data_IF_626061690257
#
_entry.id   IF_626061690257
#
_cell.length_a   1.000
_cell.length_b   1.000
_cell.length_c   1.000
_cell.angle_alpha   90.00
_cell.angle_beta   90.00
_cell.angle_gamma   90.00
#
_symmetry.space_group_name_H-M   'P 1'
#
loop_
_entity.id
_entity.type
_entity.pdbx_description
1 polymer ?
#
# COMPACT_ATOMS: atom_id res chain seq x y z
N UNK A 1 13.22 14.99 60.48
CA UNK A 1 12.73 13.17 60.97
C UNK A 1 11.23 13.31 61.15
N UNK A 2 10.16 12.38 60.33
CA UNK A 2 9.30 12.53 59.64
C UNK A 2 7.75 12.76 60.38
N UNK A 3 6.88 14.00 61.02
CA UNK A 3 5.65 14.15 61.53
C UNK A 3 4.83 13.05 60.98
N UNK A 4 4.99 12.53 59.54
CA UNK A 4 4.33 11.78 59.35
C UNK A 4 3.67 10.58 59.50
N UNK A 5 4.71 9.75 60.12
CA UNK A 5 4.30 8.78 61.27
C UNK A 5 3.97 8.55 61.88
N UNK A 6 3.28 9.55 62.79
CA UNK A 6 2.57 9.45 63.93
C UNK A 6 1.02 9.82 63.56
N UNK A 7 0.63 10.52 62.67
CA UNK A 7 -0.60 10.73 61.89
C UNK A 7 -0.96 9.84 60.92
N UNK A 8 -0.50 8.60 60.83
CA UNK A 8 -1.12 7.51 59.54
C UNK A 8 -0.40 5.97 60.72
N UNK A 9 -1.01 5.92 61.75
CA UNK A 9 -0.28 4.66 62.33
C UNK A 9 -0.77 3.48 61.42
N UNK A 10 -0.20 2.67 60.97
CA UNK A 10 -0.79 1.36 60.00
C UNK A 10 -1.61 0.26 60.66
N UNK A 11 -2.48 -0.32 59.35
CA UNK A 11 -3.94 -0.77 59.59
C UNK A 11 -3.08 -2.23 60.76
N UNK A 12 -3.91 -2.00 61.76
CA UNK A 12 -3.40 -3.39 62.82
C UNK A 12 -3.98 -4.64 62.70
N UNK A 13 -3.31 -5.79 62.07
CA UNK A 13 -4.07 -6.44 61.57
C UNK A 13 -4.78 -7.36 63.25
N UNK A 14 -4.41 -7.45 64.34
CA UNK A 14 -5.00 -8.16 65.60
C UNK A 14 -6.32 -7.55 66.07
N UNK A 15 -6.36 -6.03 65.62
CA UNK A 15 -7.88 -5.55 66.21
C UNK A 15 -8.82 -5.70 64.79
N UNK A 16 -8.70 -5.58 63.49
CA UNK A 16 -9.11 -5.86 62.35
C UNK A 16 -8.57 -7.15 61.74
N UNK A 17 -8.84 -7.83 62.08
CA UNK A 17 -8.65 -9.24 61.10
C UNK A 17 -8.76 -9.32 59.61
N UNK A 18 -8.55 -9.61 58.63
CA UNK A 18 -9.27 -10.09 57.46
C UNK A 18 -9.95 -10.55 57.41
N UNK A 19 -11.19 -10.68 56.92
CA UNK A 19 -12.45 -11.42 56.41
C UNK A 19 -11.77 -12.29 55.45
N UNK A 20 -12.26 -13.46 55.88
CA UNK A 20 -11.52 -14.69 55.47
C UNK A 20 -12.72 -15.22 54.29
N UNK A 21 -12.20 -15.62 52.94
CA UNK A 21 -12.77 -15.42 51.78
C UNK A 21 -13.70 -16.58 51.82
N UNK A 22 -14.99 -16.30 51.80
CA UNK A 22 -16.03 -17.49 52.03
C UNK A 22 -16.40 -18.07 50.18
N UNK A 23 -15.34 -19.01 50.59
CA UNK A 23 -16.06 -20.25 49.34
C UNK A 23 -17.56 -19.79 48.57
N UNK A 24 -18.28 -19.33 47.73
CA UNK A 24 -19.70 -19.87 47.14
C UNK A 24 -19.77 -21.32 47.50
N UNK A 25 -21.09 -21.49 48.49
CA UNK A 25 -21.87 -23.09 48.97
C UNK A 25 -21.56 -24.03 47.84
N UNK A 26 -20.99 -23.78 46.93
CA UNK A 26 -21.38 -24.96 45.65
C UNK A 26 -19.91 -25.11 45.35
N UNK A 27 -19.41 -24.75 45.81
CA UNK A 27 -17.59 -24.84 45.53
C UNK A 27 -17.30 -26.77 44.66
N UNK A 28 -18.37 -27.91 45.68
CA UNK A 28 -18.00 -29.07 45.01
C UNK A 28 -19.52 -29.49 44.41
N UNK A 29 -20.23 -28.82 43.77
CA UNK A 29 -21.16 -29.16 42.67
C UNK A 29 -20.24 -29.09 41.52
N UNK A 30 -20.18 -30.55 40.28
CA UNK A 30 -19.38 -30.82 39.47
C UNK A 30 -20.76 -29.68 38.34
N UNK A 31 -20.13 -29.11 37.45
CA UNK A 31 -20.88 -27.75 36.23
C UNK A 31 -22.04 -29.10 35.43
N UNK A 32 -22.81 -28.86 35.45
CA UNK A 32 -23.65 -29.70 34.40
C UNK A 32 -24.01 -28.60 33.84
N UNK A 33 -23.37 -29.11 32.03
CA UNK A 33 -24.11 -28.57 31.00
C UNK A 33 -25.17 -28.78 30.22
N UNK A 34 -26.20 -27.69 30.31
CA UNK A 34 -27.91 -27.79 29.74
C UNK A 34 -27.66 -28.80 28.39
N UNK A 35 -28.77 -29.61 29.11
CA UNK A 35 -28.71 -30.71 27.52
C UNK A 35 -29.68 -30.20 26.59
N UNK A 36 -30.71 -29.29 26.67
CA UNK A 36 -31.44 -28.42 25.66
C UNK A 36 -30.56 -27.86 24.64
N UNK A 37 -30.94 -28.38 23.14
CA UNK A 37 -30.15 -27.35 22.71
C UNK A 37 -31.20 -26.42 21.97
N UNK A 38 -30.39 -25.41 21.86
CA UNK A 38 -30.91 -24.00 21.30
C UNK A 38 -31.35 -23.91 20.06
N UNK A 39 -32.32 -23.67 19.15
CA UNK A 39 -32.73 -23.54 18.17
C UNK A 39 -31.90 -22.60 17.64
N UNK A 40 -30.57 -23.32 16.31
CA UNK A 40 -30.02 -22.44 15.78
C UNK A 40 -30.07 -21.86 14.48
N UNK A 41 -31.16 -21.95 13.74
CA UNK A 41 -31.86 -21.45 12.56
C UNK A 41 -32.00 -20.06 13.07
N UNK A 42 -31.19 -19.37 12.17
CA UNK A 42 -31.67 -17.52 11.72
C UNK A 42 -32.54 -17.31 10.70
N UNK A 43 -33.14 -16.71 10.91
CA UNK A 43 -34.39 -15.95 10.11
C UNK A 43 -33.76 -15.57 8.88
N UNK A 44 -32.76 -15.54 8.97
CA UNK A 44 -31.70 -15.56 7.25
C UNK A 44 -31.58 -16.53 6.18
N UNK A 45 -30.87 -17.93 7.43
CA UNK A 45 -31.04 -19.30 7.26
C UNK A 45 -31.91 -19.67 6.62
N UNK A 46 -33.34 -19.33 6.91
CA UNK A 46 -34.88 -19.73 6.88
C UNK A 46 -34.83 -19.39 5.04
N UNK A 47 -35.17 -17.99 5.42
CA UNK A 47 -35.90 -17.27 4.02
C UNK A 47 -34.69 -17.04 2.81
N UNK A 48 -33.58 -17.04 2.84
CA UNK A 48 -33.06 -17.07 1.53
C UNK A 48 -32.44 -18.46 1.34
N UNK A 49 -32.78 -19.07 0.81
CA UNK A 49 -32.37 -20.65 0.30
C UNK A 49 -31.98 -20.32 -1.17
N UNK A 50 -30.71 -21.23 -1.51
CA UNK A 50 -30.10 -20.78 -2.76
C UNK A 50 -30.84 -21.07 -4.09
N UNK A 51 -31.18 -20.05 -4.84
CA UNK A 51 -32.19 -20.34 -5.91
C UNK A 51 -30.88 -20.98 -7.00
N UNK A 52 -31.97 -22.03 -7.63
CA UNK A 52 -31.16 -22.78 -8.69
C UNK A 52 -31.15 -22.23 -10.11
N UNK A 53 -29.73 -21.42 -10.56
CA UNK A 53 -29.71 -20.31 -11.69
C UNK A 53 -29.94 -21.02 -13.11
N UNK A 54 -30.07 -22.49 -13.32
CA UNK A 54 -30.25 -23.31 -14.30
C UNK A 54 -31.66 -23.21 -14.71
N UNK A 55 -32.37 -23.06 -13.84
CA UNK A 55 -34.00 -23.48 -13.98
C UNK A 55 -34.62 -22.21 -14.18
N UNK A 56 -33.98 -21.35 -14.27
CA UNK A 56 -33.96 -19.71 -14.71
C UNK A 56 -34.32 -19.51 -16.19
N UNK A 57 -35.55 -18.86 -17.12
CA UNK A 57 -35.33 -18.96 -18.47
C UNK A 57 -34.21 -17.80 -18.71
N UNK A 58 -33.92 -18.22 -19.95
CA UNK A 58 -32.11 -17.74 -20.16
C UNK A 58 -33.22 -16.33 -20.90
N UNK A 59 -32.89 -15.32 -20.15
CA UNK A 59 -32.92 -13.87 -21.10
C UNK A 59 -32.14 -13.98 -22.29
N UNK A 60 -33.27 -13.84 -23.16
CA UNK A 60 -32.70 -13.55 -24.50
C UNK A 60 -32.11 -12.07 -24.74
N UNK A 61 -30.80 -11.70 -24.69
CA UNK A 61 -30.57 -10.29 -25.66
C UNK A 61 -30.33 -10.10 -27.18
N UNK A 62 -31.35 -9.04 -26.79
CA UNK A 62 -31.59 -8.91 -28.64
C UNK A 62 -30.46 -7.90 -29.05
N UNK A 63 -29.91 -8.16 -29.52
CA UNK A 63 -28.61 -7.11 -30.03
C UNK A 63 -29.13 -5.80 -30.81
N UNK A 64 -28.86 -4.70 -30.42
CA UNK A 64 -29.08 -3.27 -31.12
C UNK A 64 -28.45 -3.35 -32.21
N UNK A 65 -29.48 -3.15 -33.32
CA UNK A 65 -28.52 -3.36 -34.45
C UNK A 65 -28.79 -2.01 -34.83
N UNK A 66 -27.22 -1.38 -34.72
CA UNK A 66 -27.37 0.06 -34.67
C UNK A 66 -27.01 0.57 -36.49
N UNK A 67 -27.14 1.45 -36.72
CA UNK A 67 -27.22 1.81 -38.13
C UNK A 67 -26.12 2.96 -38.24
N UNK A 68 -24.96 2.70 -37.65
CA UNK A 68 -24.15 4.01 -37.53
C UNK A 68 -23.20 3.32 -38.68
N UNK A 69 -23.52 4.53 -39.88
CA UNK A 69 -22.57 4.12 -40.90
C UNK A 69 -21.62 5.43 -40.51
N UNK A 70 -20.57 5.06 -39.82
CA UNK A 70 -19.77 5.25 -39.86
C UNK A 70 -18.11 5.77 -40.47
N UNK A 71 -18.90 6.65 -41.94
CA UNK A 71 -18.22 7.20 -42.90
C UNK A 71 -17.12 9.28 -41.99
N UNK A 72 -16.38 8.55 -41.02
CA UNK A 72 -15.40 9.19 -40.47
C UNK A 72 -14.48 9.76 -41.95
N UNK A 73 -15.15 10.40 -42.20
CA UNK A 73 -14.48 11.80 -43.43
C UNK A 73 -14.90 12.91 -43.30
N UNK A 74 -14.43 13.42 -42.01
CA UNK A 74 -14.97 14.66 -41.30
C UNK A 74 -13.40 15.46 -42.49
N UNK A 75 -14.41 16.39 -43.22
CA UNK A 75 -13.69 16.54 -44.38
C UNK A 75 -12.55 18.18 -43.68
N UNK A 76 -11.34 17.76 -44.32
CA UNK A 76 -10.51 19.12 -43.79
C UNK A 76 -10.82 20.08 -42.91
N UNK A 77 -10.50 20.49 -41.92
CA UNK A 77 -11.11 21.69 -41.47
C UNK A 77 -10.61 22.82 -41.62
N UNK A 78 -11.48 23.68 -42.09
CA UNK A 78 -11.00 25.03 -42.43
C UNK A 78 -10.71 25.67 -41.05
N UNK A 79 -9.08 25.81 -41.88
CA UNK A 79 -7.78 27.17 -40.14
C UNK A 79 -7.76 28.31 -40.57
N UNK A 80 -8.43 28.54 -41.47
CA UNK A 80 -8.60 29.92 -41.92
C UNK A 80 -8.75 31.02 -41.03
N UNK A 81 -8.61 31.90 -40.31
CA UNK A 81 -9.28 32.89 -39.83
C UNK A 81 -9.42 34.47 -40.24
N UNK A 82 -10.59 34.91 -40.22
CA UNK A 82 -10.48 35.92 -40.74
C UNK A 82 -9.38 37.04 -40.79
N UNK A 83 -8.54 36.76 -39.41
CA UNK A 83 -7.87 37.73 -38.84
C UNK A 83 -6.42 37.45 -39.72
N UNK A 84 -5.76 36.06 -39.82
CA UNK A 84 -4.57 35.45 -40.67
C UNK A 84 -4.67 35.73 -41.83
N UNK A 85 -5.89 36.05 -42.32
CA UNK A 85 -6.55 36.64 -44.11
C UNK A 85 -6.11 37.94 -44.16
N UNK A 86 -6.11 39.02 -43.05
CA UNK A 86 -6.46 40.30 -43.70
C UNK A 86 -4.96 40.71 -42.81
N UNK A 87 -4.37 40.28 -41.58
CA UNK A 87 -2.53 40.61 -41.19
C UNK A 87 -1.91 40.01 -41.98
N UNK A 88 -1.55 40.17 -43.47
CA UNK A 88 -0.16 39.21 -43.71
C UNK A 88 0.62 40.63 -43.41
N UNK A 89 2.29 40.05 -43.43
CA UNK A 89 3.30 41.09 -42.76
C UNK A 89 3.15 41.86 -44.47
N UNK A 90 3.42 42.70 -43.96
CA UNK A 90 3.87 44.28 -44.99
C UNK A 90 5.13 43.84 -45.14
N UNK A 91 5.72 43.62 -46.91
CA UNK A 91 6.53 44.11 -46.93
C UNK A 91 7.59 45.24 -46.18
N UNK A 92 8.75 45.26 -45.46
CA UNK A 92 9.32 46.65 -45.02
C UNK A 92 9.17 47.49 -46.47
N UNK A 93 8.72 48.34 -45.93
CA UNK A 93 8.86 49.68 -46.80
C UNK A 93 10.21 50.17 -47.28
N UNK A 94 10.52 50.17 -48.11
CA UNK A 94 11.62 50.49 -49.22
C UNK A 94 12.62 51.89 -48.11
N UNK A 95 13.70 51.17 -47.97
CA UNK A 95 14.43 52.12 -46.92
C UNK A 95 14.28 53.76 -46.85
N UNK A 96 13.63 54.27 -45.96
CA UNK A 96 13.08 55.81 -45.85
C UNK A 96 14.36 56.51 -46.16
N UNK A 97 13.65 57.32 -47.70
CA UNK A 97 14.61 58.06 -48.10
C UNK A 97 15.08 58.97 -46.96
N UNK A 98 16.38 59.96 -46.79
CA UNK A 98 16.84 60.54 -45.64
C UNK A 98 17.37 61.71 -46.18
N UNK A 99 16.36 62.51 -46.42
CA UNK A 99 16.56 63.90 -47.09
C UNK A 99 17.23 64.97 -46.41
N UNK A 100 18.15 64.86 -45.68
CA UNK A 100 18.81 65.39 -44.55
C UNK A 100 20.09 65.09 -44.09
N UNK A 101 20.48 64.02 -43.84
CA UNK A 101 21.89 64.06 -44.25
C UNK A 101 22.52 63.73 -44.95
N UNK A 102 23.87 64.38 -45.74
CA UNK A 102 24.32 63.90 -47.03
C UNK A 102 25.15 62.32 -46.88
N UNK A 103 25.85 62.06 -45.56
CA UNK A 103 26.39 60.96 -45.46
C UNK A 103 26.25 60.36 -43.77
N UNK A 104 25.66 59.76 -43.25
CA UNK A 104 25.20 59.29 -41.85
C UNK A 104 26.18 58.05 -41.56
N UNK A 105 26.97 57.99 -42.77
CA UNK A 105 28.29 56.88 -42.64
C UNK A 105 29.61 57.11 -43.02
N UNK A 106 29.95 58.12 -42.57
CA UNK A 106 30.99 58.19 -42.84
C UNK A 106 31.86 58.44 -41.53
N UNK A 107 32.11 57.55 -40.83
CA UNK A 107 32.75 56.53 -39.94
C UNK A 107 34.36 57.35 -40.08
N UNK A 108 35.37 57.86 -39.50
CA UNK A 108 36.32 58.11 -39.25
C UNK A 108 37.18 57.49 -38.02
N UNK A 109 37.96 55.87 -38.38
CA UNK A 109 38.42 55.15 -37.81
C UNK A 109 39.79 56.00 -36.81
N UNK A 110 39.74 55.95 -35.19
CA UNK A 110 40.97 56.65 -34.73
C UNK A 110 42.35 55.80 -35.32
N UNK A 111 43.43 56.65 -35.43
CA UNK A 111 44.49 56.24 -35.97
C UNK A 111 45.29 55.20 -35.21
N UNK A 112 44.75 55.06 -33.88
CA UNK A 112 45.51 53.92 -32.49
C UNK A 112 44.58 53.41 -32.22
N UNK A 113 44.51 52.09 -32.40
CA UNK A 113 43.92 50.88 -31.68
C UNK A 113 43.93 51.12 -30.31
N UNK A 114 43.09 51.36 -29.83
CA UNK A 114 42.31 51.31 -27.85
C UNK A 114 42.75 50.02 -27.72
N UNK A 115 43.60 49.99 -27.05
CA UNK A 115 44.50 48.47 -26.41
C UNK A 115 43.02 47.88 -25.58
N UNK A 116 42.27 48.82 -24.93
CA UNK A 116 41.05 47.68 -24.65
C UNK A 116 41.09 46.66 -23.46
N UNK A 117 42.30 47.05 -22.97
CA UNK A 117 42.33 45.92 -21.52
C UNK A 117 42.80 46.67 -20.29
N UNK A 118 41.66 46.22 -19.31
CA UNK A 118 41.80 47.24 -18.32
C UNK A 118 42.20 46.36 -17.27
N UNK A 119 42.87 46.29 -16.06
CA UNK A 119 44.22 45.69 -15.42
C UNK A 119 42.90 44.81 -15.09
N UNK A 120 41.72 44.83 -14.26
CA UNK A 120 40.90 43.94 -14.18
C UNK A 120 40.59 42.94 -14.68
N UNK A 121 40.42 42.82 -16.44
CA UNK A 121 40.33 41.95 -17.21
C UNK A 121 41.40 41.19 -17.30
N UNK A 122 42.72 41.69 -17.05
CA UNK A 122 44.23 41.00 -16.90
C UNK A 122 43.95 39.96 -15.88
N UNK A 123 44.15 40.75 -14.63
CA UNK A 123 44.02 39.98 -13.44
C UNK A 123 43.11 38.94 -13.33
N UNK A 124 41.84 39.30 -13.43
CA UNK A 124 40.43 38.32 -13.07
C UNK A 124 39.73 37.76 -14.10
N UNK A 125 41.06 36.53 -14.59
CA UNK A 125 40.35 35.66 -15.87
C UNK A 125 40.35 34.22 -15.15
N UNK A 126 39.00 33.75 -13.72
CA UNK A 126 37.73 33.31 -13.62
C UNK A 126 38.56 31.63 -13.59
N UNK A 127 39.93 31.35 -12.75
CA UNK A 127 40.40 30.23 -13.40
C UNK A 127 39.58 29.16 -12.55
N UNK A 128 39.68 28.14 -13.70
CA UNK A 128 38.75 27.02 -12.97
C UNK A 128 39.71 26.30 -12.11
N UNK A 129 39.07 25.83 -10.56
CA UNK A 129 39.43 25.31 -9.72
C UNK A 129 39.38 23.62 -9.93
N UNK A 130 40.25 22.78 -9.15
CA UNK A 130 39.84 21.54 -9.14
C UNK A 130 38.38 21.11 -8.23
N UNK A 131 37.74 20.20 -8.77
CA UNK A 131 36.40 20.15 -7.73
C UNK A 131 36.96 19.22 -6.85
N UNK A 132 36.03 19.28 -5.86
CA UNK A 132 36.32 18.86 -3.84
C UNK A 132 35.89 17.00 -4.53
N UNK A 133 36.79 16.43 -4.35
CA UNK A 133 36.90 14.83 -3.91
C UNK A 133 35.36 14.52 -3.06
N UNK A 134 34.90 13.65 -3.20
CA UNK A 134 33.89 13.04 -2.38
C UNK A 134 33.95 12.48 -1.32
N UNK A 135 34.28 12.63 -0.06
CA UNK A 135 34.59 11.72 1.46
C UNK A 135 33.70 10.76 1.59
N UNK A 136 33.25 9.41 0.59
CA UNK A 136 32.36 8.58 0.92
C UNK A 136 33.22 7.60 1.60
N UNK A 137 32.92 6.96 2.60
CA UNK A 137 33.44 5.78 3.51
C UNK A 137 33.28 4.54 2.59
N UNK A 138 34.26 3.81 2.93
CA UNK A 138 34.68 2.86 2.78
C UNK A 138 33.35 1.45 3.11
N UNK A 139 32.63 0.81 1.88
CA UNK A 139 31.25 0.00 2.79
C UNK A 139 32.11 -0.66 2.54
N UNK A 140 33.13 -1.67 3.92
CA UNK A 140 33.07 -2.72 4.39
C UNK A 140 32.01 -3.51 4.63
N UNK A 141 32.55 -4.52 3.84
CA UNK A 141 30.98 -5.87 3.76
C UNK A 141 31.29 -6.43 5.48
N UNK A 142 30.80 -5.96 6.77
CA UNK A 142 30.07 -6.51 7.72
C UNK A 142 30.12 -7.72 7.53
N UNK A 143 31.66 -8.52 8.22
CA UNK A 143 31.28 -10.14 8.32
C UNK A 143 30.10 -10.56 9.50
N UNK A 144 29.74 -11.30 9.18
CA UNK A 144 28.50 -11.76 9.84
C UNK A 144 28.97 -12.81 10.60
N UNK A 145 28.86 -12.60 11.81
CA UNK A 145 29.71 -13.87 12.78
C UNK A 145 28.50 -14.31 13.32
N UNK A 146 28.58 -15.72 13.38
CA UNK A 146 27.70 -16.36 13.89
C UNK A 146 26.42 -16.44 12.96
N UNK A 147 25.37 -17.76 13.15
CA UNK A 147 24.10 -18.63 13.00
C UNK A 147 23.31 -17.27 14.22
N UNK A 148 22.11 -16.99 13.58
CA UNK A 148 21.49 -16.67 14.64
C UNK A 148 20.60 -17.28 14.96
N UNK A 149 19.91 -18.27 16.14
CA UNK A 149 19.13 -18.94 16.71
C UNK A 149 17.87 -18.55 16.47
N UNK A 150 16.86 -18.68 15.73
CA UNK A 150 15.76 -18.32 15.25
C UNK A 150 14.51 -18.76 15.76
N UNK A 151 14.86 -19.86 16.92
CA UNK A 151 14.08 -20.60 17.98
C UNK A 151 13.67 -20.36 18.83
N UNK A 152 12.21 -19.82 19.40
CA UNK A 152 11.49 -19.38 20.26
C UNK A 152 10.92 -20.48 21.26
N UNK A 153 10.93 -19.73 22.46
CA UNK A 153 10.35 -20.66 23.39
C UNK A 153 8.86 -21.22 23.27
N UNK A 154 7.95 -20.56 22.55
CA UNK A 154 6.44 -20.62 21.62
C UNK A 154 6.60 -22.10 20.95
N UNK A 155 8.15 -21.67 20.07
CA UNK A 155 7.48 -22.77 18.80
C UNK A 155 8.32 -24.36 19.68
N UNK A 156 9.23 -23.99 20.42
CA UNK A 156 9.58 -25.06 21.16
C UNK A 156 8.49 -25.75 22.04
N UNK A 157 7.53 -25.65 22.85
CA UNK A 157 6.85 -25.63 23.77
C UNK A 157 5.51 -26.06 22.99
N UNK A 158 4.77 -25.59 22.14
CA UNK A 158 3.39 -25.82 21.27
C UNK A 158 3.89 -26.42 19.46
N UNK A 159 4.51 -27.86 20.06
CA UNK A 159 4.54 -28.57 18.64
C UNK A 159 3.26 -29.74 18.67
N UNK A 160 2.84 -30.36 17.42
CA UNK A 160 1.40 -31.02 17.95
C UNK A 160 1.59 -32.73 18.50
N UNK A 161 1.22 -32.71 19.73
CA UNK A 161 1.12 -33.72 20.18
C UNK A 161 0.39 -34.85 19.86
N UNK A 162 0.74 -36.22 19.58
CA UNK A 162 -0.08 -37.17 19.59
C UNK A 162 -1.22 -37.49 20.26
N UNK A 163 -2.33 -37.35 19.49
CA UNK A 163 -3.35 -37.38 20.57
C UNK A 163 -4.02 -38.68 19.92
N UNK A 164 -4.31 -39.25 21.42
CA UNK A 164 -4.53 -41.08 21.22
C UNK A 164 -5.91 -41.15 20.77
N UNK A 165 -6.03 -42.09 19.72
CA UNK A 165 -7.91 -42.40 19.60
C UNK A 165 -8.41 -42.89 20.18
N UNK A 166 -9.83 -42.17 20.84
CA UNK A 166 -10.56 -42.61 22.21
C UNK A 166 -11.08 -43.99 21.47
N UNK A 167 -11.28 -45.01 22.15
CA UNK A 167 -11.32 -46.43 21.83
C UNK A 167 -12.86 -46.83 21.25
N UNK A 168 -14.05 -45.40 21.35
CA UNK A 168 -15.19 -45.77 20.68
C UNK A 168 -14.87 -45.30 19.54
N UNK A 169 -14.37 -44.62 18.48
CA UNK A 169 -13.55 -44.26 17.84
C UNK A 169 -12.53 -45.16 17.19
N UNK A 170 -11.98 -45.77 18.08
CA UNK A 170 -11.03 -47.15 16.85
C UNK A 170 -12.41 -48.37 16.57
N UNK A 171 -12.90 -48.29 17.87
CA UNK A 171 -14.29 -49.59 17.66
C UNK A 171 -15.19 -49.29 16.39
N UNK A 172 -15.54 -47.95 16.20
CA UNK A 172 -16.76 -47.89 14.81
C UNK A 172 -15.43 -47.99 13.75
N UNK A 173 -14.21 -47.66 13.71
CA UNK A 173 -13.50 -47.82 12.31
C UNK A 173 -13.35 -49.58 12.11
N UNK A 174 -13.05 -50.29 13.37
CA UNK A 174 -13.21 -51.79 13.23
C UNK A 174 -14.24 -52.01 12.25
N UNK A 175 -15.85 -51.93 13.05
CA UNK A 175 -16.89 -52.56 12.59
C UNK A 175 -16.94 -51.60 11.02
N UNK A 176 -16.81 -50.50 10.57
CA UNK A 176 -16.73 -49.95 9.38
C UNK A 176 -15.88 -51.16 8.63
N UNK A 177 -14.56 -51.62 8.71
CA UNK A 177 -13.89 -52.37 7.71
C UNK A 177 -14.30 -53.52 7.76
N UNK A 178 -14.84 -54.06 8.65
CA UNK A 178 -15.72 -55.45 8.65
C UNK A 178 -17.02 -55.30 7.31
N UNK A 179 -17.79 -54.07 7.33
CA UNK A 179 -18.96 -54.07 6.66
C UNK A 179 -18.38 -54.04 4.86
N UNK A 180 -16.97 -53.83 4.86
CA UNK A 180 -16.35 -53.26 3.26
C UNK A 180 -16.30 -54.66 2.49
N UNK A 181 -15.93 -56.07 3.61
CA UNK A 181 -15.39 -57.51 3.04
C UNK A 181 -16.55 -58.43 2.55
N UNK A 182 -17.41 -57.94 2.14
CA UNK A 182 -18.40 -58.46 1.97
C UNK A 182 -17.90 -58.71 -0.01
N UNK A 183 -17.81 -60.02 -0.70
CA UNK A 183 -17.66 -60.59 -1.89
C UNK A 183 -18.75 -60.42 -2.56
N UNK A 184 -18.26 -59.72 -3.40
CA UNK A 184 -18.69 -59.68 -5.03
C UNK A 184 -19.48 -60.98 -5.38
N UNK A 185 -20.59 -61.49 -5.51
CA UNK A 185 -21.21 -62.83 -6.69
C UNK A 185 -20.71 -63.20 -7.84
N UNK A 186 -19.44 -63.52 -7.89
CA UNK A 186 -19.66 -64.38 -9.18
C UNK A 186 -20.53 -65.20 -9.76
N UNK A 187 -21.16 -64.57 -10.89
CA UNK A 187 -22.32 -65.79 -11.76
C UNK A 187 -21.55 -64.72 -13.36
#
# INVERSE_FOLDING_TARGET
DSQYRADYPGHNTNQHPRQQIVAPKDYHQPYMPPMQKMDTMTITQRDFQPIDISALPRIRLIPLKSNLSVNDSAGPMENMTMSRFHYQPYEPAISKRNYGELMPNLYIPPMEKFQGTTTTRETYQGRSGIPARACIPEQEKLRQVGEHDHNTNYRMDYHPHGVSLCAAKAYTIAQKNETTATPIPTQ
#
